data_IF_205002288062
#
_entry.id   IF_205002288062
#
_cell.length_a   1.000
_cell.length_b   1.000
_cell.length_c   1.000
_cell.angle_alpha   90.00
_cell.angle_beta   90.00
_cell.angle_gamma   90.00
#
_symmetry.space_group_name_H-M   'P 1'
#
loop_
_entity.id
_entity.type
_entity.pdbx_description
1 polymer ?
#
# COMPACT_ATOMS: atom_id res chain seq x y z
N UNK A 1 -3.63 15.13 -29.23
CA UNK A 1 -2.11 14.67 -29.34
C UNK A 1 -0.99 15.04 -29.34
N UNK A 2 0.20 14.36 -28.60
CA UNK A 2 0.30 13.64 -28.02
C UNK A 2 -0.37 13.16 -26.50
N UNK A 3 -0.99 11.88 -26.66
CA UNK A 3 -1.44 11.44 -25.36
C UNK A 3 -0.73 9.79 -24.97
N UNK A 4 0.14 9.94 -23.61
CA UNK A 4 0.64 8.93 -23.72
C UNK A 4 -0.11 7.65 -22.90
N UNK A 5 -0.02 6.51 -22.95
CA UNK A 5 -0.39 5.34 -22.00
C UNK A 5 0.63 4.51 -21.45
N UNK A 6 0.44 3.96 -20.37
CA UNK A 6 1.31 2.57 -19.69
C UNK A 6 0.72 1.67 -19.30
N UNK A 7 1.07 0.64 -20.19
CA UNK A 7 0.32 -0.46 -20.28
C UNK A 7 1.48 -1.36 -18.91
N UNK A 8 0.67 -2.27 -17.89
CA UNK A 8 0.88 -2.93 -16.92
C UNK A 8 0.81 -4.57 -17.32
N UNK A 9 1.13 -5.46 -16.78
CA UNK A 9 1.20 -6.94 -16.70
C UNK A 9 -0.42 -6.98 -16.28
N UNK A 10 -1.33 -8.04 -17.04
CA UNK A 10 -2.55 -7.76 -16.97
C UNK A 10 -3.64 -7.06 -18.54
N UNK A 11 -2.81 -6.35 -19.06
CA UNK A 11 -3.26 -5.36 -20.00
C UNK A 11 -4.24 -4.28 -19.74
N UNK A 12 -3.74 -3.63 -18.21
CA UNK A 12 -4.61 -2.52 -18.06
C UNK A 12 -3.94 -1.50 -18.48
N UNK A 13 -4.48 -0.54 -19.06
CA UNK A 13 -3.88 0.79 -19.97
C UNK A 13 -4.43 2.02 -18.57
N UNK A 14 -3.39 2.82 -18.39
CA UNK A 14 -3.39 4.23 -17.50
C UNK A 14 -3.01 4.98 -18.35
N UNK A 15 -3.61 6.14 -17.82
CA UNK A 15 -3.03 7.56 -19.07
C UNK A 15 -1.83 8.14 -17.94
N UNK A 16 -1.08 8.45 -18.96
CA UNK A 16 0.15 9.33 -18.35
C UNK A 16 -0.22 10.55 -18.29
N UNK A 17 0.09 11.03 -17.02
CA UNK A 17 -0.59 12.26 -16.33
C UNK A 17 1.09 13.36 -15.64
N UNK A 18 2.11 12.27 -16.51
CA UNK A 18 3.41 13.34 -15.84
C UNK A 18 3.95 14.55 -16.93
N UNK A 19 4.71 14.58 -16.71
CA UNK A 19 5.61 16.00 -17.54
C UNK A 19 6.04 14.90 -18.58
N UNK A 20 5.51 16.04 -19.82
CA UNK A 20 6.03 15.07 -20.71
C UNK A 20 7.64 15.80 -21.61
N UNK A 21 8.39 15.20 -20.70
CA UNK A 21 9.95 15.31 -21.02
C UNK A 21 10.90 14.26 -20.76
N UNK A 22 11.86 14.04 -21.08
CA UNK A 22 12.80 13.19 -21.00
C UNK A 22 12.68 12.87 -19.82
N UNK A 23 12.97 13.63 -18.46
CA UNK A 23 13.77 13.26 -17.45
C UNK A 23 11.89 13.28 -16.91
N UNK A 24 11.32 14.07 -17.10
CA UNK A 24 9.87 13.35 -16.28
C UNK A 24 9.31 12.34 -16.83
N UNK A 25 8.74 11.49 -17.93
CA UNK A 25 8.90 10.02 -18.56
C UNK A 25 10.00 9.08 -17.28
N UNK A 26 10.71 9.22 -17.71
CA UNK A 26 12.22 8.17 -17.12
C UNK A 26 11.56 8.34 -15.25
N UNK A 27 11.07 9.60 -14.62
CA UNK A 27 11.28 9.82 -13.38
C UNK A 27 9.79 8.51 -12.88
N UNK A 28 8.76 9.07 -13.96
CA UNK A 28 7.16 8.28 -13.22
C UNK A 28 7.57 7.27 -13.77
N UNK A 29 8.00 6.56 -14.56
CA UNK A 29 8.84 5.40 -14.83
C UNK A 29 9.27 4.59 -13.93
N UNK A 30 10.15 5.03 -13.41
CA UNK A 30 11.02 4.74 -12.10
C UNK A 30 9.85 4.28 -11.24
N UNK A 31 8.86 5.21 -10.76
CA UNK A 31 7.64 5.73 -10.03
C UNK A 31 6.69 3.98 -10.36
N UNK A 32 6.90 3.94 -11.41
CA UNK A 32 5.62 3.07 -12.08
C UNK A 32 5.93 1.59 -11.71
N UNK A 33 7.40 1.55 -11.47
CA UNK A 33 8.24 0.36 -11.31
C UNK A 33 7.84 -0.22 -9.60
N UNK A 34 7.80 0.80 -9.11
CA UNK A 34 7.80 0.92 -7.63
C UNK A 34 6.52 0.01 -6.98
N UNK A 35 6.77 -0.72 -6.05
CA UNK A 35 5.63 -1.67 -5.02
C UNK A 35 5.03 -0.34 -4.63
N UNK A 36 3.68 -0.28 -4.97
CA UNK A 36 2.50 0.13 -4.47
C UNK A 36 2.36 0.04 -2.77
N UNK A 37 3.03 -1.03 -2.28
CA UNK A 37 2.72 -1.65 -1.03
C UNK A 37 3.96 -2.09 -0.59
N UNK A 38 4.43 -2.08 0.82
CA UNK A 38 5.74 -2.92 1.23
C UNK A 38 5.43 -4.09 1.94
N UNK A 39 5.85 -5.12 1.98
CA UNK A 39 5.85 -6.16 2.76
C UNK A 39 6.68 -5.96 3.40
N UNK A 40 5.67 -6.58 4.65
CA UNK A 40 6.47 -6.74 6.03
C UNK A 40 6.13 -8.04 6.91
N UNK A 41 7.65 -8.12 6.92
CA UNK A 41 8.18 -9.52 7.35
C UNK A 41 8.75 -9.63 8.75
N UNK A 42 8.78 -8.73 9.75
CA UNK A 42 9.10 -8.61 10.85
C UNK A 42 8.51 -7.05 11.67
N UNK A 43 9.07 -7.05 12.50
CA UNK A 43 8.02 -5.85 13.67
C UNK A 43 8.90 -4.74 13.50
N UNK A 44 10.48 -4.66 12.64
CA UNK A 44 10.78 -3.60 12.63
C UNK A 44 10.31 -3.11 11.30
N UNK A 45 10.04 -3.67 10.15
CA UNK A 45 9.35 -3.57 8.89
C UNK A 45 8.41 -2.98 9.31
N UNK A 46 7.40 -3.07 9.97
CA UNK A 46 5.95 -2.92 10.58
C UNK A 46 6.69 -0.88 11.05
N UNK A 47 7.69 -1.03 11.96
CA UNK A 47 7.60 0.36 12.71
C UNK A 47 8.03 1.02 11.75
N UNK A 48 8.75 0.34 10.61
CA UNK A 48 9.86 1.11 9.72
C UNK A 48 8.25 2.29 8.71
N UNK A 49 7.36 1.64 8.86
CA UNK A 49 5.56 2.42 7.69
C UNK A 49 5.81 3.71 8.53
N UNK A 50 6.12 3.79 9.82
CA UNK A 50 5.97 4.94 10.41
C UNK A 50 6.76 6.23 10.79
N UNK A 51 8.15 6.14 10.30
CA UNK A 51 9.45 6.74 10.39
C UNK A 51 9.20 7.97 9.59
N UNK A 52 8.65 7.72 8.55
CA UNK A 52 8.78 9.12 7.63
C UNK A 52 6.91 9.57 7.04
N UNK A 53 6.03 9.42 7.79
CA UNK A 53 4.75 9.45 7.64
C UNK A 53 3.43 9.72 8.96
N UNK A 54 3.24 11.00 9.26
CA UNK A 54 2.22 11.01 9.99
C UNK A 54 0.64 10.08 9.87
N UNK A 55 0.41 10.46 8.27
CA UNK A 55 -1.00 9.71 7.80
C UNK A 55 -0.82 8.12 8.47
N UNK A 56 -2.45 7.99 8.70
CA UNK A 56 -2.49 6.69 8.90
C UNK A 56 -2.22 5.90 7.72
N UNK A 57 -1.43 4.31 7.86
CA UNK A 57 -1.30 3.50 6.78
C UNK A 57 -2.31 2.63 6.61
N UNK A 58 -2.36 2.26 5.47
CA UNK A 58 -3.26 0.58 5.38
C UNK A 58 -2.73 -0.27 5.25
N UNK A 59 -2.92 -1.89 5.90
CA UNK A 59 -2.18 -2.08 6.22
C UNK A 59 -2.90 -4.09 6.17
N UNK A 60 -2.71 -4.76 5.01
CA UNK A 60 -3.01 -5.31 4.42
C UNK A 60 -2.91 -7.05 4.99
N UNK A 61 -3.58 -7.85 5.49
CA UNK A 61 -2.86 -9.29 6.11
C UNK A 61 -3.88 -10.23 4.94
N UNK A 62 -2.67 -11.22 4.10
CA UNK A 62 -3.01 -12.34 3.41
C UNK A 62 -2.25 -13.34 3.73
N UNK A 63 -2.80 -14.60 3.33
CA UNK A 63 -2.81 -16.06 3.18
C UNK A 63 -0.73 -16.17 2.50
N UNK A 64 -1.43 -15.76 1.10
CA UNK A 64 -0.11 -15.82 0.94
C UNK A 64 -0.13 -14.59 -0.59
N UNK A 65 0.83 -14.76 -1.79
CA UNK A 65 1.11 -13.88 -3.05
C UNK A 65 -0.04 -14.08 -4.29
N UNK A 66 -0.38 -15.31 -3.91
CA UNK A 66 -1.21 -16.38 -5.15
C UNK A 66 -3.11 -15.85 -4.57
N UNK A 67 -3.28 -15.61 -3.24
CA UNK A 67 -4.55 -14.84 -2.54
C UNK A 67 -5.30 -13.33 -3.73
N UNK A 68 -6.28 -13.77 -4.07
CA UNK A 68 -6.89 -13.08 -5.12
C UNK A 68 -7.74 -12.19 -4.13
N UNK A 69 -7.59 -11.81 -2.63
CA UNK A 69 -7.67 -10.17 -1.90
C UNK A 69 -6.44 -9.38 -2.05
N UNK A 70 -5.20 -10.12 -2.33
CA UNK A 70 -3.78 -9.73 -1.89
C UNK A 70 -3.90 -8.93 -3.52
N UNK A 71 -4.40 -9.64 -4.52
CA UNK A 71 -4.23 -8.96 -5.72
C UNK A 71 -4.78 -7.86 -5.84
N UNK A 72 -6.40 -7.99 -5.65
CA UNK A 72 -7.04 -7.13 -5.34
C UNK A 72 -6.65 -5.75 -4.56
N UNK A 73 -6.06 -6.13 -3.16
CA UNK A 73 -5.29 -4.87 -2.73
C UNK A 73 -4.47 -4.40 -3.53
N UNK A 74 -3.57 -4.79 -3.88
CA UNK A 74 -2.70 -4.13 -5.15
C UNK A 74 -2.35 -3.30 -6.06
N UNK A 75 -4.13 -4.27 -6.76
CA UNK A 75 -4.70 -3.44 -7.67
C UNK A 75 -5.18 -1.57 -6.90
N UNK A 76 -5.89 -1.75 -5.82
CA UNK A 76 -6.22 -0.79 -5.19
C UNK A 76 -5.39 0.45 -4.73
N UNK A 77 -3.97 -0.34 -4.30
CA UNK A 77 -2.89 0.26 -3.65
C UNK A 77 -2.17 1.32 -4.99
N UNK A 78 -2.06 0.43 -5.87
CA UNK A 78 -1.79 1.19 -7.09
C UNK A 78 -2.61 2.10 -7.82
N UNK A 79 -3.75 2.82 -7.42
CA UNK A 79 -4.95 3.86 -7.77
C UNK A 79 -4.45 4.83 -6.96
N UNK A 80 -4.43 4.27 -5.80
CA UNK A 80 -4.71 5.20 -3.91
C UNK A 80 -3.15 5.64 -3.41
N UNK A 81 -1.73 5.31 -3.96
CA UNK A 81 -0.37 5.56 -3.43
C UNK A 81 -0.03 6.68 -3.24
N UNK A 82 -0.69 7.50 -4.00
CA UNK A 82 -0.74 9.03 -4.10
C UNK A 82 -1.21 9.91 -2.64
N UNK A 83 -2.44 8.77 -2.17
CA UNK A 83 -2.82 9.62 -1.20
C UNK A 83 -3.21 8.58 0.31
N UNK A 84 -2.85 7.73 0.09
CA UNK A 84 -2.61 6.60 1.09
C UNK A 84 -0.97 6.01 1.30
N UNK A 85 -0.69 5.45 2.07
CA UNK A 85 0.57 4.64 2.66
C UNK A 85 0.05 2.87 2.52
N UNK A 86 0.57 2.43 2.25
CA UNK A 86 0.30 0.66 1.88
C UNK A 86 1.03 -0.16 2.40
N UNK A 87 0.70 -0.98 3.18
CA UNK A 87 1.98 -2.04 3.77
C UNK A 87 1.45 -3.07 3.40
N UNK A 88 1.62 -4.48 3.54
CA UNK A 88 1.44 -6.03 3.71
C UNK A 88 1.70 -7.07 4.57
N UNK A 89 1.29 -8.06 4.52
CA UNK A 89 2.08 -8.97 5.13
C UNK A 89 1.30 -10.21 5.10
N UNK A 90 2.17 -11.46 5.23
CA UNK A 90 1.56 -12.61 4.90
C UNK A 90 2.39 -14.07 6.26
N UNK A 91 2.78 -12.65 6.96
CA UNK A 91 2.91 -13.71 8.49
C UNK A 91 2.37 -13.00 9.44
N UNK A 92 2.44 -14.04 10.61
CA UNK A 92 1.97 -13.37 12.08
C UNK A 92 2.71 -12.24 12.81
N UNK A 93 2.90 -11.14 12.68
CA UNK A 93 3.05 -10.19 13.45
C UNK A 93 2.51 -10.44 14.94
N UNK A 94 3.34 -10.14 16.16
CA UNK A 94 3.09 -10.11 17.15
C UNK A 94 2.13 -8.43 17.46
N UNK A 95 2.24 -7.50 16.85
CA UNK A 95 1.63 -6.36 16.31
C UNK A 95 0.17 -6.82 16.22
N UNK A 96 -0.43 -7.54 15.25
CA UNK A 96 -1.53 -8.27 14.28
C UNK A 96 -1.77 -9.30 15.22
N UNK A 97 -1.65 -9.94 16.27
CA UNK A 97 -1.95 -11.33 16.42
C UNK A 97 -3.53 -11.31 16.70
N UNK A 98 -4.09 -10.22 17.33
CA UNK A 98 -5.88 -10.33 17.26
C UNK A 98 -6.37 -10.11 16.05
N UNK A 99 -5.88 -10.34 14.95
CA UNK A 99 -6.24 -9.69 13.77
C UNK A 99 -6.35 -11.68 12.95
N UNK A 100 -7.80 -11.52 12.39
CA UNK A 100 -7.33 -12.97 11.33
C UNK A 100 -7.29 -12.64 10.10
N UNK A 101 -6.85 -13.53 9.56
CA UNK A 101 -6.46 -13.66 8.05
C UNK A 101 -7.87 -14.21 7.18
N UNK A 102 -8.23 -13.33 5.87
CA UNK A 102 -7.59 -12.12 5.61
C UNK A 102 -8.48 -10.73 6.17
N UNK A 103 -7.35 -9.63 6.11
CA UNK A 103 -7.97 -8.36 7.26
C UNK A 103 -7.41 -7.53 6.29
N UNK A 104 -7.88 -6.52 6.23
CA UNK A 104 -7.31 -4.93 5.96
C UNK A 104 -7.60 -4.61 7.46
N UNK A 105 -6.05 -3.58 8.17
CA UNK A 105 -6.24 -2.73 9.18
C UNK A 105 -5.86 -1.46 8.49
N UNK A 106 -6.49 -0.12 8.91
CA UNK A 106 -6.06 0.97 9.35
C UNK A 106 -5.48 1.52 9.90
N UNK A 107 -4.19 1.40 9.92
CA UNK A 107 -3.45 1.71 11.49
C UNK A 107 -3.25 3.39 11.64
N UNK A 108 -3.15 4.15 13.04
CA UNK A 108 -3.18 5.10 12.90
C UNK A 108 -2.06 5.25 13.41
N UNK A 109 -1.18 6.79 12.72
CA UNK A 109 -0.03 6.72 13.16
C UNK A 109 0.60 6.62 14.59
N UNK A 110 1.37 6.05 15.46
CA UNK A 110 1.55 6.08 16.46
C UNK A 110 1.18 7.52 17.66
N UNK A 111 2.20 8.27 16.85
CA UNK A 111 2.25 9.83 17.55
C UNK A 111 1.78 10.98 17.69
N UNK A 112 0.49 10.68 16.69
CA UNK A 112 -0.19 11.56 16.46
C UNK A 112 -1.77 10.91 16.96
N UNK A 113 -1.84 10.12 17.92
CA UNK A 113 -3.00 9.26 18.08
C UNK A 113 -3.78 10.16 19.40
N UNK A 114 -4.86 10.77 19.29
CA UNK A 114 -5.84 11.03 20.91
C UNK A 114 -6.08 9.90 21.43
N UNK A 115 -6.46 9.60 22.40
CA UNK A 115 -6.95 8.82 24.04
C UNK A 115 -8.57 8.29 23.61
N UNK A 116 -9.05 9.72 22.80
CA UNK A 116 -10.19 9.54 22.53
C UNK A 116 -11.07 8.58 21.03
N UNK A 117 -9.66 8.04 20.37
CA UNK A 117 -10.00 7.32 19.09
C UNK A 117 -9.60 5.91 19.07
N UNK A 118 -9.68 4.83 18.59
CA UNK A 118 -9.16 3.25 18.33
C UNK A 118 -7.68 3.69 17.52
N UNK A 119 -6.78 2.87 17.72
CA UNK A 119 -5.47 3.03 17.59
C UNK A 119 -5.69 2.47 16.07
N UNK A 120 -6.67 1.05 15.45
CA UNK A 120 -6.77 0.81 14.53
C UNK A 120 -7.98 0.49 14.41
N UNK A 121 -8.73 0.31 12.96
CA UNK A 121 -9.50 -0.16 12.66
C UNK A 121 -9.66 -1.32 11.93
N UNK A 122 -10.28 -2.19 12.12
CA UNK A 122 -9.53 -3.84 11.49
C UNK A 122 -11.07 -4.37 10.70
N UNK A 123 -11.24 -4.38 9.10
CA UNK A 123 -12.21 -4.65 8.56
C UNK A 123 -11.66 -6.19 7.88
N UNK A 124 -12.44 -7.18 8.87
CA UNK A 124 -13.06 -8.74 7.48
C UNK A 124 -13.36 -8.86 6.77
N UNK A 125 -13.14 -10.25 6.28
CA UNK A 125 -14.32 -10.42 5.04
C UNK A 125 -15.91 -11.16 5.52
#
# INVERSE_FOLDING_TARGET
YPSLFVYRKGGKRIVYEGEQTEHGIVSSMKEFLSLPSREIRNINDYKNLFVKNDQPIIIGIFNNEQDYLYQLFIDYAYKKRKIFQFGHTFEKLSTLNDVQTPAIVLQHHPDVRSKYENEKFIFNK
#
